data_IF_529205480837
#
_entry.id   IF_529205480837
#
_cell.length_a   1.000
_cell.length_b   1.000
_cell.length_c   1.000
_cell.angle_alpha   90.00
_cell.angle_beta   90.00
_cell.angle_gamma   90.00
#
_symmetry.space_group_name_H-M   'P 1'
#
loop_
_entity.id
_entity.type
_entity.pdbx_description
1 polymer ?
#
# COMPACT_ATOMS: atom_id res chain seq x y z
N UNK A 1 41.06 -10.71 30.70
CA UNK A 1 41.61 -9.45 29.64
C UNK A 1 40.41 -9.89 28.34
N UNK A 2 39.57 -9.67 27.91
CA UNK A 2 39.15 -10.14 26.69
C UNK A 2 40.26 -9.72 25.63
N UNK A 3 41.14 -10.82 25.20
CA UNK A 3 41.68 -10.60 24.09
C UNK A 3 41.26 -10.16 22.92
N UNK A 4 40.63 -9.33 22.49
CA UNK A 4 40.74 -8.34 21.66
C UNK A 4 41.04 -8.71 20.47
N UNK A 5 40.46 -9.39 19.30
CA UNK A 5 41.03 -10.07 18.04
C UNK A 5 40.48 -8.96 16.99
N UNK A 6 40.88 -8.45 15.98
CA UNK A 6 40.65 -7.58 15.07
C UNK A 6 40.00 -7.73 14.11
N UNK A 7 40.63 -9.25 13.73
CA UNK A 7 39.40 -9.66 12.34
C UNK A 7 37.90 -10.27 12.80
N UNK A 8 38.24 -10.41 14.19
CA UNK A 8 36.48 -11.14 14.68
C UNK A 8 35.70 -9.62 14.84
N UNK A 9 36.31 -8.51 15.73
CA UNK A 9 35.52 -7.53 15.79
C UNK A 9 35.02 -7.10 14.11
N UNK A 10 36.42 -6.93 13.50
CA UNK A 10 35.85 -6.35 11.99
C UNK A 10 34.92 -7.16 11.70
N UNK A 11 34.70 -8.55 11.61
CA UNK A 11 33.87 -9.54 11.01
C UNK A 11 32.47 -9.12 11.64
N UNK A 12 32.16 -9.19 12.82
CA UNK A 12 31.35 -8.42 13.19
C UNK A 12 30.42 -7.41 12.94
N UNK A 13 31.40 -5.93 12.68
CA UNK A 13 31.00 -4.79 12.51
C UNK A 13 29.78 -5.25 11.49
N UNK A 14 30.69 -5.58 10.24
CA UNK A 14 30.05 -6.40 8.62
C UNK A 14 28.98 -6.46 9.35
N UNK A 15 28.78 -8.06 9.68
CA UNK A 15 27.77 -8.54 9.89
C UNK A 15 26.06 -7.77 10.48
N UNK A 16 26.53 -7.19 11.05
CA UNK A 16 25.54 -6.28 11.69
C UNK A 16 25.38 -5.10 10.76
N UNK A 17 26.09 -4.40 10.17
CA UNK A 17 25.92 -3.51 9.09
C UNK A 17 24.91 -4.20 7.73
N UNK A 18 25.49 -5.06 7.35
CA UNK A 18 24.58 -6.16 6.15
C UNK A 18 23.14 -6.58 7.06
N UNK A 19 23.38 -6.60 8.26
CA UNK A 19 21.85 -6.77 8.59
C UNK A 19 20.90 -5.32 8.90
N UNK A 20 21.43 -4.74 8.71
CA UNK A 20 20.77 -3.36 8.72
C UNK A 20 20.72 -2.75 7.88
N UNK A 21 21.24 -3.06 6.68
CA UNK A 21 21.30 -3.39 5.47
C UNK A 21 19.71 -3.77 4.66
N UNK A 22 20.10 -5.21 5.29
CA UNK A 22 18.76 -5.71 4.89
C UNK A 22 17.72 -5.60 5.40
N UNK A 23 17.51 -4.90 6.47
CA UNK A 23 16.02 -4.39 7.67
C UNK A 23 15.87 -3.37 5.93
N UNK A 24 16.30 -2.38 6.04
CA UNK A 24 16.16 -1.16 5.16
C UNK A 24 15.44 -1.08 3.67
N UNK A 25 16.43 -2.70 3.18
CA UNK A 25 15.93 -3.34 1.77
C UNK A 25 14.84 -3.56 2.06
N UNK A 26 14.70 -4.53 2.95
CA UNK A 26 12.97 -5.02 3.22
C UNK A 26 11.89 -3.73 3.22
N UNK A 27 12.26 -2.92 4.15
CA UNK A 27 10.94 -1.75 4.19
C UNK A 27 10.99 -0.93 3.31
N UNK A 28 11.83 -0.76 1.83
CA UNK A 28 11.87 -0.18 1.21
C UNK A 28 11.39 -1.21 0.18
N UNK A 29 11.58 -2.33 -0.32
CA UNK A 29 10.34 -3.62 -1.04
C UNK A 29 8.95 -3.44 -0.55
N UNK A 30 9.29 -3.31 1.04
CA UNK A 30 7.41 -3.33 1.51
C UNK A 30 6.66 -1.70 1.02
N UNK A 31 7.40 -0.88 1.28
CA UNK A 31 7.21 0.59 0.56
C UNK A 31 6.83 0.92 -0.50
N UNK A 32 7.13 0.00 -1.60
CA UNK A 32 7.27 0.22 -3.35
C UNK A 32 5.99 -0.78 -3.08
N UNK A 33 5.82 -1.88 -2.96
CA UNK A 33 4.74 -2.72 -2.78
C UNK A 33 3.38 -2.54 -2.39
N UNK A 34 3.70 -1.65 -1.78
CA UNK A 34 1.97 -0.27 -0.98
C UNK A 34 1.73 0.50 -1.94
N UNK A 35 2.70 1.15 -2.92
CA UNK A 35 2.78 2.17 -3.62
C UNK A 35 2.20 1.76 -5.22
N UNK A 36 2.61 0.04 -5.50
CA UNK A 36 2.13 -0.35 -6.58
C UNK A 36 0.88 -0.54 -6.05
N UNK A 37 0.58 -0.97 -5.05
CA UNK A 37 -1.08 -2.04 -4.72
C UNK A 37 -2.07 -0.77 -4.78
N UNK A 38 -1.65 0.01 -4.56
CA UNK A 38 -2.10 1.73 -4.43
C UNK A 38 -2.60 2.02 -5.94
N UNK A 39 -1.81 2.37 -6.90
CA UNK A 39 -2.20 2.73 -7.92
C UNK A 39 -3.14 1.22 -8.71
N UNK A 40 -2.98 0.28 -8.33
CA UNK A 40 -3.52 -1.10 -9.24
C UNK A 40 -4.89 -1.04 -8.28
N UNK A 41 -4.95 -0.54 -7.08
CA UNK A 41 -6.49 -0.34 -6.67
C UNK A 41 -7.39 0.81 -7.33
N UNK A 42 -6.48 2.09 -7.24
CA UNK A 42 -7.25 3.57 -7.99
C UNK A 42 -7.43 3.08 -9.20
N UNK A 43 -6.37 1.86 -9.98
CA UNK A 43 -7.18 1.65 -11.37
C UNK A 43 -8.69 1.14 -11.58
N UNK A 44 -8.63 -0.58 -10.11
CA UNK A 44 -9.68 -1.04 -10.54
C UNK A 44 -10.82 -0.15 -10.20
N UNK A 45 -10.69 0.80 -9.10
CA UNK A 45 -11.40 1.67 -8.63
C UNK A 45 -12.56 2.46 -9.85
N UNK A 46 -11.13 2.77 -10.92
CA UNK A 46 -11.77 3.76 -12.01
C UNK A 46 -12.66 2.76 -13.14
N UNK A 47 -11.91 1.75 -13.35
CA UNK A 47 -12.97 0.69 -13.90
C UNK A 47 -14.13 0.17 -13.48
N UNK A 48 -14.16 -0.12 -12.62
CA UNK A 48 -15.47 -0.21 -11.81
C UNK A 48 -16.61 0.65 -11.83
N UNK A 49 -16.18 2.40 -11.59
CA UNK A 49 -16.87 2.87 -11.91
C UNK A 49 -17.38 3.08 -12.97
N UNK A 50 -16.30 3.27 -13.77
CA UNK A 50 -16.33 3.31 -15.77
C UNK A 50 -17.87 2.18 -16.24
N UNK A 51 -17.40 0.97 -15.76
CA UNK A 51 -18.13 -0.23 -16.14
C UNK A 51 -19.88 -0.19 -15.32
N UNK A 52 -20.21 0.68 -14.12
CA UNK A 52 -21.48 1.13 -13.76
C UNK A 52 -22.32 1.59 -14.59
N UNK A 53 -21.12 2.62 -14.70
CA UNK A 53 -21.82 4.33 -15.71
C UNK A 53 -22.14 3.43 -17.00
N UNK A 54 -21.34 2.39 -17.75
CA UNK A 54 -21.80 1.73 -18.99
C UNK A 54 -23.12 0.78 -18.74
N UNK A 55 -23.28 0.10 -17.74
CA UNK A 55 -24.10 -0.48 -17.60
C UNK A 55 -25.69 0.36 -17.27
N UNK A 56 -25.73 1.44 -16.97
CA UNK A 56 -26.66 2.49 -16.90
C UNK A 56 -26.80 3.50 -17.82
N UNK A 57 -26.03 3.16 -18.90
CA UNK A 57 -26.05 3.49 -20.08
C UNK A 57 -26.74 2.29 -21.13
N UNK A 58 -26.53 1.44 -20.45
CA UNK A 58 -26.85 -0.04 -21.48
C UNK A 58 -28.76 -0.37 -21.26
N UNK A 59 -29.16 0.43 -20.03
CA UNK A 59 -30.01 0.15 -19.92
C UNK A 59 -30.93 -0.16 -18.33
N UNK A 60 -29.74 -0.62 -17.95
CA UNK A 60 -29.97 -0.83 -16.37
C UNK A 60 -29.86 0.24 -15.61
N UNK A 61 -31.28 0.32 -14.59
CA UNK A 61 -31.83 1.41 -13.54
C UNK A 61 -30.88 0.70 -12.69
N UNK A 62 -30.40 1.98 -11.43
CA UNK A 62 -29.89 1.64 -10.48
C UNK A 62 -30.42 0.64 -9.19
N UNK A 63 -32.00 0.64 -9.21
CA UNK A 63 -32.38 -0.84 -8.60
C UNK A 63 -32.40 -1.53 -8.84
N UNK A 64 -32.66 -1.76 -10.16
CA UNK A 64 -31.98 -3.30 -10.70
C UNK A 64 -30.74 -3.68 -10.43
N UNK A 65 -29.95 -3.13 -10.87
CA UNK A 65 -28.58 -3.03 -10.08
C UNK A 65 -28.20 -3.35 -8.64
N UNK A 66 -29.01 -2.72 -7.95
CA UNK A 66 -29.05 -2.88 -6.61
C UNK A 66 -28.99 -3.77 -6.25
N UNK A 67 -30.85 -4.49 -6.81
CA UNK A 67 -31.22 -5.89 -6.37
C UNK A 67 -30.32 -6.77 -6.71
N UNK A 68 -29.39 -6.68 -7.47
CA UNK A 68 -28.62 -7.47 -7.84
C UNK A 68 -26.95 -7.40 -6.56
N UNK A 69 -26.72 -6.88 -6.13
CA UNK A 69 -25.95 -6.31 -5.50
C UNK A 69 -25.05 -5.71 -5.80
N UNK A 70 -25.22 -4.38 -6.70
CA UNK A 70 -24.13 -4.03 -7.84
C UNK A 70 -24.49 -2.49 -7.40
N UNK A 71 -24.65 -2.30 -6.10
CA UNK A 71 -24.74 -0.73 -5.63
C UNK A 71 -22.98 -0.04 -6.07
N UNK A 72 -23.09 0.79 -6.35
CA UNK A 72 -22.39 2.00 -6.53
C UNK A 72 -21.63 2.14 -5.51
N UNK A 73 -20.16 1.78 -5.43
CA UNK A 73 -19.32 1.68 -4.24
C UNK A 73 -19.00 3.34 -4.16
N UNK A 74 -19.32 3.66 -3.08
CA UNK A 74 -18.80 4.79 -2.64
C UNK A 74 -16.88 4.84 -2.54
N UNK A 75 -16.92 5.86 -3.57
CA UNK A 75 -15.48 5.53 -3.43
C UNK A 75 -15.14 6.55 -2.23
N UNK A 76 -14.16 5.60 -1.14
CA UNK A 76 -13.86 5.88 0.10
C UNK A 76 -13.00 6.94 -0.18
N UNK A 77 -13.55 8.40 -0.06
CA UNK A 77 -12.27 9.09 0.05
C UNK A 77 -11.67 9.91 1.61
N UNK A 78 -10.92 9.04 1.49
CA UNK A 78 -10.00 9.06 1.99
C UNK A 78 -9.77 10.16 3.52
N UNK A 79 -10.74 10.63 4.33
CA UNK A 79 -10.60 11.95 4.64
C UNK A 79 -9.20 12.11 5.18
N UNK A 80 -8.10 13.18 4.42
CA UNK A 80 -6.81 13.50 5.55
C UNK A 80 -7.07 13.83 6.81
N UNK A 81 -6.88 12.93 7.67
CA UNK A 81 -6.07 13.16 9.10
C UNK A 81 -5.00 14.41 8.76
N UNK A 82 -5.30 15.65 9.57
CA UNK A 82 -4.59 16.52 9.64
C UNK A 82 -3.98 15.75 10.43
N UNK A 83 -2.56 16.02 10.74
CA UNK A 83 -1.63 16.35 12.23
C UNK A 83 -1.73 17.05 12.70
N UNK A 84 -2.39 16.34 14.20
CA UNK A 84 -2.06 17.57 15.50
C UNK A 84 -0.78 17.87 15.48
N UNK A 85 -0.93 19.28 15.74
CA UNK A 85 0.48 19.82 16.46
C UNK A 85 0.29 19.93 17.81
N UNK A 86 0.83 18.83 18.10
CA UNK A 86 1.36 18.89 19.76
C UNK A 86 2.28 20.16 20.26
N UNK A 87 1.75 20.57 20.88
CA UNK A 87 2.78 21.87 21.58
C UNK A 87 3.77 21.69 22.60
#
# INVERSE_FOLDING_TARGET
MANLDIETTRNQARALLDSRIESVTALVKARQRVADLKEQLAEAERDDKRTYVRATKDGWSPEELKKLGLEPRAVSRRRKASPATTA
#
